data_IF_994237605995
#
_entry.id   IF_994237605995
#
_cell.length_a   1.000
_cell.length_b   1.000
_cell.length_c   1.000
_cell.angle_alpha   90.00
_cell.angle_beta   90.00
_cell.angle_gamma   90.00
#
_symmetry.space_group_name_H-M   'P 1'
#
loop_
_entity.id
_entity.type
_entity.pdbx_description
1 polymer ?
#
# COMPACT_ATOMS: atom_id res chain seq x y z
N UNK A 1 12.20 -59.88 -31.57
CA UNK A 1 11.48 -59.59 -30.72
C UNK A 1 12.51 -58.26 -29.89
N UNK A 2 13.78 -58.47 -30.30
CA UNK A 2 14.82 -57.33 -29.94
C UNK A 2 14.15 -55.70 -30.61
N UNK A 3 13.63 -56.10 -31.93
CA UNK A 3 12.67 -54.65 -32.02
C UNK A 3 11.67 -54.60 -31.13
N UNK A 4 10.84 -55.49 -30.73
CA UNK A 4 9.80 -54.37 -29.88
C UNK A 4 10.61 -54.51 -28.57
N UNK A 5 11.17 -55.07 -27.92
CA UNK A 5 12.38 -54.39 -26.63
C UNK A 5 12.60 -53.21 -27.10
N UNK A 6 13.41 -52.85 -28.46
CA UNK A 6 14.09 -51.51 -28.46
C UNK A 6 12.94 -50.32 -28.16
N UNK A 7 11.65 -50.97 -29.09
CA UNK A 7 10.28 -50.01 -29.50
C UNK A 7 9.99 -49.59 -27.94
N UNK A 8 10.47 -50.83 -26.93
CA UNK A 8 9.79 -50.40 -25.95
C UNK A 8 10.29 -49.72 -25.13
N UNK A 9 11.86 -49.57 -25.14
CA UNK A 9 12.69 -48.92 -24.19
C UNK A 9 12.54 -47.45 -25.03
N UNK A 10 12.18 -47.64 -26.43
CA UNK A 10 12.32 -46.06 -26.84
C UNK A 10 10.85 -45.24 -26.65
N UNK A 11 10.01 -46.02 -26.08
CA UNK A 11 8.50 -45.79 -25.65
C UNK A 11 9.14 -45.11 -23.93
N UNK A 12 9.51 -45.52 -23.22
CA UNK A 12 9.84 -45.73 -21.65
C UNK A 12 10.38 -44.23 -21.73
N UNK A 13 11.50 -43.64 -22.71
CA UNK A 13 12.13 -42.70 -22.65
C UNK A 13 11.08 -41.16 -23.43
N UNK A 14 10.26 -41.64 -24.06
CA UNK A 14 9.11 -41.29 -24.78
C UNK A 14 8.27 -40.31 -23.34
N UNK A 15 7.84 -41.95 -22.40
CA UNK A 15 6.70 -41.69 -21.49
C UNK A 15 7.79 -40.93 -20.68
N UNK A 16 9.06 -40.72 -20.31
CA UNK A 16 9.52 -39.80 -19.32
C UNK A 16 9.95 -38.38 -19.84
N UNK A 17 9.94 -38.40 -20.95
CA UNK A 17 9.87 -37.10 -21.64
C UNK A 17 8.33 -36.32 -21.06
N UNK A 18 7.53 -36.45 -22.03
CA UNK A 18 6.19 -36.53 -22.02
C UNK A 18 5.61 -36.34 -20.36
N UNK A 19 6.37 -37.26 -19.30
CA UNK A 19 5.66 -36.86 -17.91
C UNK A 19 6.54 -35.71 -17.45
N UNK A 20 7.85 -35.56 -17.91
CA UNK A 20 8.11 -34.26 -17.74
C UNK A 20 7.87 -33.03 -18.00
N UNK A 21 7.80 -33.24 -19.18
CA UNK A 21 6.98 -32.13 -19.85
C UNK A 21 5.75 -31.71 -18.99
N UNK A 22 4.91 -33.24 -19.02
CA UNK A 22 3.75 -32.67 -18.01
C UNK A 22 3.87 -31.96 -16.73
N UNK A 23 4.45 -32.52 -16.07
CA UNK A 23 4.58 -32.44 -14.77
C UNK A 23 5.37 -30.40 -14.80
N UNK A 24 6.37 -30.05 -15.88
CA UNK A 24 6.65 -28.86 -15.86
C UNK A 24 5.81 -28.05 -16.43
N UNK A 25 4.34 -28.41 -17.30
CA UNK A 25 3.29 -27.83 -17.93
C UNK A 25 2.56 -27.30 -16.77
N UNK A 26 2.47 -28.36 -15.44
CA UNK A 26 1.35 -28.24 -14.68
C UNK A 26 1.99 -27.11 -13.82
N UNK A 27 3.12 -27.21 -13.34
CA UNK A 27 4.22 -26.04 -12.69
C UNK A 27 3.79 -24.75 -13.26
N UNK A 28 3.99 -24.77 -14.61
CA UNK A 28 3.89 -23.47 -15.23
C UNK A 28 2.50 -22.86 -14.92
N UNK A 29 1.39 -23.58 -15.42
CA UNK A 29 -0.06 -23.24 -15.26
C UNK A 29 0.01 -23.07 -13.49
N UNK A 30 0.69 -23.63 -13.12
CA UNK A 30 0.34 -23.32 -10.95
C UNK A 30 0.91 -21.78 -10.74
N UNK A 31 2.14 -21.50 -11.31
CA UNK A 31 2.92 -20.12 -11.50
C UNK A 31 2.11 -19.19 -11.89
N UNK A 32 1.22 -19.32 -13.26
CA UNK A 32 0.88 -18.41 -13.96
C UNK A 32 -0.09 -17.91 -12.89
N UNK A 33 -1.30 -19.25 -12.39
CA UNK A 33 -2.29 -18.78 -11.37
C UNK A 33 -1.77 -18.16 -10.34
N UNK A 34 -0.73 -18.75 -9.70
CA UNK A 34 -0.51 -18.13 -8.90
C UNK A 34 0.04 -16.40 -9.10
N UNK A 35 0.48 -16.04 -10.03
CA UNK A 35 0.54 -14.65 -10.53
C UNK A 35 -0.49 -13.94 -11.10
N UNK A 36 -1.50 -14.69 -11.52
CA UNK A 36 -2.71 -14.20 -12.08
C UNK A 36 -3.97 -13.80 -11.13
N UNK A 37 -3.52 -15.06 -10.29
CA UNK A 37 -5.14 -14.72 -8.90
C UNK A 37 -4.49 -13.81 -8.31
N UNK A 38 -5.73 -13.48 -8.02
CA UNK A 38 -4.65 -12.24 -7.18
C UNK A 38 -4.97 -12.53 -5.56
N UNK A 39 -4.28 -13.89 -5.41
CA UNK A 39 -3.96 -13.99 -4.49
C UNK A 39 -4.27 -13.12 -3.39
N UNK A 40 -4.04 -12.38 -3.56
CA UNK A 40 -3.78 -11.13 -2.26
C UNK A 40 -5.05 -11.05 -2.59
N UNK A 41 -5.80 -11.65 -2.96
CA UNK A 41 -7.35 -11.41 -3.43
C UNK A 41 -7.43 -11.75 -1.85
N UNK A 42 -6.88 -12.75 -1.54
CA UNK A 42 -6.96 -12.90 -0.33
C UNK A 42 -7.02 -11.40 0.44
N UNK A 43 -5.76 -10.98 -0.19
CA UNK A 43 -5.62 -9.41 0.52
C UNK A 43 -6.75 -9.08 0.30
N UNK A 44 -7.27 -9.04 -0.53
CA UNK A 44 -8.00 -8.39 -0.98
C UNK A 44 -9.12 -8.27 -0.53
N UNK A 45 -9.04 -9.22 -0.56
CA UNK A 45 -10.47 -9.37 0.17
C UNK A 45 -10.51 -8.27 0.78
N UNK A 46 -9.78 -7.73 1.07
CA UNK A 46 -9.71 -6.60 1.68
C UNK A 46 -10.51 -5.83 1.42
N UNK A 47 -10.89 -5.90 0.40
CA UNK A 47 -11.66 -4.89 -0.14
C UNK A 47 -10.75 -3.61 0.13
N UNK A 48 -11.09 -2.81 -1.02
CA UNK A 48 -10.58 -1.54 -0.68
C UNK A 48 -10.60 -0.71 0.68
N UNK A 49 -10.41 -0.28 0.88
CA UNK A 49 -10.09 0.38 2.56
C UNK A 49 -10.86 1.72 2.37
N UNK A 50 -10.19 2.20 0.88
CA UNK A 50 -10.24 3.65 0.71
C UNK A 50 -11.13 3.77 -0.55
N UNK A 51 -11.70 4.86 -0.87
CA UNK A 51 -12.42 5.28 -2.26
C UNK A 51 -11.21 6.17 -2.95
N UNK A 52 -10.58 5.74 -3.79
CA UNK A 52 -8.88 6.39 -4.30
C UNK A 52 -9.49 8.26 -4.59
N UNK A 53 -8.64 8.64 -4.40
CA UNK A 53 -8.69 10.77 -4.64
C UNK A 53 -8.12 10.92 -3.44
N UNK A 54 -8.63 12.02 -3.50
CA UNK A 54 -7.67 13.33 -2.66
C UNK A 54 -8.57 13.95 -1.25
N UNK A 55 -8.33 13.87 -0.35
CA UNK A 55 -9.40 14.53 1.15
C UNK A 55 -8.25 15.10 1.64
N UNK A 56 -9.08 16.27 2.06
CA UNK A 56 -7.89 17.34 2.55
C UNK A 56 -8.93 17.25 4.15
N UNK A 57 -8.41 17.64 5.09
CA UNK A 57 -9.04 18.57 6.55
C UNK A 57 -8.43 19.53 6.82
N UNK A 58 -9.12 20.72 7.89
CA UNK A 58 -8.56 21.50 8.36
C UNK A 58 -7.75 22.02 9.62
N UNK A 59 -6.58 22.40 9.74
CA UNK A 59 -6.21 22.09 11.30
C UNK A 59 -5.51 23.45 11.24
N UNK A 60 -6.10 24.11 12.31
CA UNK A 60 -5.86 24.97 13.00
C UNK A 60 -5.30 25.60 13.93
N UNK A 61 -4.24 26.00 13.88
CA UNK A 61 -3.13 26.59 15.03
C UNK A 61 -3.04 27.57 15.12
N UNK A 62 -2.86 28.58 16.44
CA UNK A 62 -3.07 29.88 16.58
C UNK A 62 -3.49 30.86 15.88
N UNK A 63 -4.87 30.70 15.10
CA UNK A 63 -5.98 31.40 14.56
C UNK A 63 -5.24 31.23 12.91
N UNK A 64 -4.12 30.19 12.54
CA UNK A 64 -4.09 30.38 11.18
C UNK A 64 -4.45 29.00 10.65
N UNK A 65 -5.44 28.63 9.66
CA UNK A 65 -6.21 27.36 9.28
C UNK A 65 -5.07 26.81 7.70
N UNK A 66 -4.89 25.69 8.29
CA UNK A 66 -4.05 24.67 7.11
C UNK A 66 -4.94 23.33 6.65
N UNK A 67 -4.47 23.12 5.59
CA UNK A 67 -5.38 21.86 5.09
C UNK A 67 -4.09 20.67 4.90
N UNK A 68 -4.86 20.02 5.47
CA UNK A 68 -4.00 18.69 5.36
C UNK A 68 -4.55 18.21 3.92
N UNK A 69 -3.62 17.56 2.90
CA UNK A 69 -4.15 16.73 1.81
C UNK A 69 -3.77 15.33 1.71
N UNK A 70 -5.00 14.51 1.72
CA UNK A 70 -3.95 13.09 1.86
C UNK A 70 -4.73 12.09 0.39
N UNK A 71 -3.76 11.76 -0.12
CA UNK A 71 -4.03 10.86 -1.09
C UNK A 71 -3.88 9.35 -1.21
N UNK A 72 -5.19 8.74 -1.54
CA UNK A 72 -5.12 7.34 -1.22
C UNK A 72 -5.52 6.52 -2.56
N UNK A 73 -5.14 5.52 -2.28
CA UNK A 73 -5.64 4.64 -3.36
C UNK A 73 -6.61 3.58 -2.81
N UNK A 74 -6.66 2.52 -3.68
CA UNK A 74 -7.82 1.49 -2.96
C UNK A 74 -7.30 1.05 -1.75
N UNK A 75 -6.11 0.69 -1.63
CA UNK A 75 -5.48 0.16 -0.31
C UNK A 75 -4.58 0.30 0.13
N UNK A 76 -4.21 1.97 0.06
CA UNK A 76 -2.70 2.28 0.07
C UNK A 76 -2.75 3.93 0.46
N UNK A 77 -2.13 4.70 1.53
CA UNK A 77 -2.11 6.04 1.58
C UNK A 77 -0.77 6.44 1.18
N UNK A 78 -0.99 7.33 -0.24
CA UNK A 78 0.31 7.56 -0.94
C UNK A 78 0.50 8.83 -0.99
N UNK A 79 -0.14 10.24 0.04
CA UNK A 79 0.80 11.07 0.23
C UNK A 79 -0.28 12.08 1.29
N UNK A 80 1.01 12.51 1.62
CA UNK A 80 -0.04 13.44 3.06
C UNK A 80 1.21 14.78 2.78
N UNK A 81 0.35 15.75 2.80
CA UNK A 81 1.31 16.90 2.97
C UNK A 81 0.01 18.20 3.15
N UNK A 82 0.42 19.65 3.48
CA UNK A 82 -0.06 20.66 3.92
C UNK A 82 -0.65 20.77 2.13
N UNK A 83 -1.43 21.38 1.89
CA UNK A 83 -2.20 22.24 0.89
C UNK A 83 -2.14 23.34 0.25
N UNK A 84 -2.05 23.89 1.52
CA UNK A 84 -2.04 25.25 1.22
C UNK A 84 -0.93 26.34 2.47
N UNK A 85 0.00 25.79 2.61
CA UNK A 85 1.46 25.93 3.30
C UNK A 85 2.05 26.56 2.48
N UNK A 86 2.17 28.40 2.86
CA UNK A 86 2.75 29.01 2.04
C UNK A 86 4.16 29.72 2.90
N UNK A 87 5.08 30.05 2.55
CA UNK A 87 6.09 30.98 2.59
C UNK A 87 5.84 31.67 4.17
N UNK A 88 4.69 32.14 4.34
CA UNK A 88 4.15 33.02 5.25
C UNK A 88 3.79 31.93 6.41
N UNK A 89 3.29 31.33 6.40
CA UNK A 89 2.86 30.53 7.28
C UNK A 89 3.83 29.23 7.78
N UNK A 90 5.05 28.85 6.49
CA UNK A 90 6.13 28.56 7.32
C UNK A 90 6.83 29.03 7.86
N UNK A 91 7.10 30.90 7.94
CA UNK A 91 8.33 31.04 8.27
C UNK A 91 7.55 31.39 9.55
N UNK A 92 6.44 31.23 9.93
CA UNK A 92 5.62 31.55 10.99
C UNK A 92 5.66 30.34 12.12
N UNK A 93 5.61 29.09 11.79
CA UNK A 93 5.82 27.90 11.98
C UNK A 93 7.04 26.87 11.36
N UNK A 94 8.28 27.03 11.57
CA UNK A 94 9.25 26.06 11.11
C UNK A 94 9.41 25.28 11.10
N UNK A 95 8.63 24.26 11.92
CA UNK A 95 8.95 23.17 12.18
C UNK A 95 7.13 22.11 12.01
N UNK A 96 6.73 23.07 11.29
CA UNK A 96 5.48 22.09 10.86
C UNK A 96 5.66 21.50 9.31
N UNK A 97 6.42 21.98 8.81
CA UNK A 97 6.79 20.64 7.32
C UNK A 97 7.39 20.00 7.95
N UNK A 98 8.95 19.82 8.55
CA UNK A 98 9.10 18.50 9.16
C UNK A 98 8.92 17.65 9.76
N UNK A 99 7.44 17.97 10.60
CA UNK A 99 6.62 17.57 11.55
C UNK A 99 5.93 16.34 10.61
N UNK A 100 5.75 16.94 9.64
CA UNK A 100 4.13 16.23 8.93
C UNK A 100 4.88 15.73 7.57
N UNK A 101 5.87 15.77 7.31
CA UNK A 101 7.11 14.98 6.91
C UNK A 101 7.39 13.37 7.50
N UNK A 102 7.81 14.07 9.28
CA UNK A 102 8.42 12.64 9.63
C UNK A 102 6.92 11.94 10.13
N UNK A 103 5.62 12.67 10.21
CA UNK A 103 4.16 11.74 10.67
C UNK A 103 3.85 11.31 9.56
N UNK A 104 4.44 11.72 8.31
CA UNK A 104 3.85 11.05 6.83
C UNK A 104 5.14 9.62 6.64
N UNK A 105 6.04 9.76 7.16
CA UNK A 105 7.06 8.64 6.61
C UNK A 105 6.14 7.59 7.30
N UNK A 106 6.26 8.04 8.49
CA UNK A 106 5.91 6.72 9.85
C UNK A 106 3.94 5.86 8.85
N UNK A 107 3.62 7.15 8.60
CA UNK A 107 2.41 6.37 8.11
C UNK A 107 2.40 5.75 6.91
N UNK A 108 3.29 5.76 6.01
CA UNK A 108 3.60 5.46 5.10
C UNK A 108 4.05 4.09 5.41
N UNK A 109 5.21 3.83 5.96
CA UNK A 109 5.55 2.65 6.24
C UNK A 109 4.56 1.68 6.80
N UNK A 110 3.80 2.11 7.93
CA UNK A 110 3.24 1.31 8.48
C UNK A 110 1.62 1.51 8.02
N UNK A 111 1.00 2.22 6.43
CA UNK A 111 0.13 2.64 6.59
C UNK A 111 -1.20 2.41 6.97
N UNK A 112 -1.17 3.05 8.60
CA UNK A 112 -1.32 3.25 9.25
C UNK A 112 -1.01 4.05 10.31
N UNK A 113 -2.21 5.19 11.14
CA UNK A 113 -1.71 6.03 11.82
C UNK A 113 -1.48 5.62 13.60
N UNK A 114 -1.94 3.86 13.24
CA UNK A 114 -1.47 3.57 14.74
C UNK A 114 0.06 3.61 15.01
N UNK A 115 0.45 3.67 16.01
CA UNK A 115 1.81 3.47 16.19
C UNK A 115 2.78 5.02 15.93
N UNK A 116 2.31 5.80 14.97
CA UNK A 116 2.70 7.02 14.43
C UNK A 116 3.33 7.81 16.33
N UNK A 117 4.57 7.79 16.30
CA UNK A 117 5.14 8.80 17.02
C UNK A 117 5.67 10.22 17.34
N UNK A 118 4.40 11.00 18.20
CA UNK A 118 4.81 12.05 18.03
C UNK A 118 6.17 13.17 18.19
N UNK A 119 6.29 13.72 17.86
CA UNK A 119 7.14 14.52 18.18
C UNK A 119 7.62 14.92 19.47
N UNK A 120 8.87 15.05 20.45
CA UNK A 120 8.99 15.21 20.98
C UNK A 120 9.00 17.07 20.99
N UNK A 121 9.51 17.44 20.42
CA UNK A 121 9.73 19.01 20.33
C UNK A 121 8.62 19.98 20.35
N UNK A 122 7.19 19.08 19.70
CA UNK A 122 6.50 19.94 19.30
C UNK A 122 5.10 18.46 19.36
N UNK A 123 4.72 17.94 20.53
CA UNK A 123 3.49 17.07 20.93
C UNK A 123 2.39 17.94 20.07
N UNK A 124 1.96 18.84 20.95
CA UNK A 124 0.97 19.33 20.20
C UNK A 124 0.80 19.54 18.95
N UNK A 125 1.47 20.05 18.23
CA UNK A 125 1.30 20.33 16.95
C UNK A 125 1.35 19.07 16.07
N UNK A 126 2.34 17.79 16.67
CA UNK A 126 2.41 16.65 15.94
C UNK A 126 1.20 15.85 15.76
N UNK A 127 -0.21 15.70 17.44
CA UNK A 127 -0.92 15.35 17.36
C UNK A 127 -1.85 16.69 16.50
N UNK A 128 -2.06 17.58 16.59
CA UNK A 128 -2.88 18.26 15.33
C UNK A 128 -3.21 17.74 13.95
N UNK A 129 -1.60 17.38 13.68
CA UNK A 129 -1.09 16.75 12.52
C UNK A 129 -2.22 15.58 12.41
N UNK A 130 -1.62 14.64 13.62
CA UNK A 130 -2.35 13.66 13.04
C UNK A 130 -3.58 13.23 13.38
N UNK A 131 -4.30 14.19 14.06
CA UNK A 131 -5.86 14.25 13.86
C UNK A 131 -6.39 14.38 12.75
N UNK A 132 -5.51 15.46 12.31
CA UNK A 132 -6.03 16.03 10.67
C UNK A 132 -5.96 15.15 9.79
N UNK A 133 -4.64 14.39 9.90
CA UNK A 133 -4.97 13.31 9.09
C UNK A 133 -6.17 12.06 9.06
N UNK A 134 -6.22 11.49 10.64
CA UNK A 134 -7.50 11.06 10.59
C UNK A 134 -8.55 11.09 9.83
N UNK A 135 -9.14 12.46 10.05
CA UNK A 135 -10.42 13.21 9.66
C UNK A 135 -10.32 13.06 7.86
N UNK A 136 -8.83 13.33 7.42
CA UNK A 136 -9.31 13.42 5.67
C UNK A 136 -8.96 11.90 5.78
N UNK A 137 -8.70 10.67 6.40
CA UNK A 137 -8.72 9.42 5.92
C UNK A 137 -10.15 9.02 6.03
N UNK A 138 -10.45 9.29 7.17
CA UNK A 138 -11.88 9.34 7.48
C UNK A 138 -13.25 9.21 6.09
N UNK A 139 -12.86 10.53 5.57
CA UNK A 139 -13.49 11.12 4.33
C UNK A 139 -13.06 9.87 3.36
N UNK A 140 -12.21 9.66 3.32
CA UNK A 140 -12.20 8.64 2.19
C UNK A 140 -12.81 7.12 2.81
N UNK A 141 -12.39 6.76 3.35
CA UNK A 141 -12.84 5.47 3.94
C UNK A 141 -14.05 4.76 3.15
N UNK A 142 -14.13 3.84 2.65
CA UNK A 142 -15.05 3.25 2.21
C UNK A 142 -15.95 2.91 3.39
N UNK A 143 -17.91 2.91 3.28
CA UNK A 143 -18.24 2.54 4.10
C UNK A 143 -19.37 1.91 3.88
N UNK A 144 -19.93 0.70 4.59
CA UNK A 144 -20.47 0.11 4.18
C UNK A 144 -22.01 -0.47 4.70
#
# INVERSE_FOLDING_TARGET
MSSKTKIIVLHMKEIIYTAVFAVLAVLLILLLLFMFLPKNKGAQTEEAKYAPGVYTSTVSLNNTALEVEVTVDESHINSIRFSNLDETVAAMYPLIQPEIENIAEQVYENQSLEGVQLSQESPYTSQVIVNAIAEALEKGKIQE
#
